data_IF_830888650640
#
_entry.id   IF_830888650640
#
_cell.length_a   1.000
_cell.length_b   1.000
_cell.length_c   1.000
_cell.angle_alpha   90.00
_cell.angle_beta   90.00
_cell.angle_gamma   90.00
#
_symmetry.space_group_name_H-M   'P 1'
#
loop_
_entity.id
_entity.type
_entity.pdbx_description
1 polymer ?
#
# COMPACT_ATOMS: atom_id res chain seq x y z
N UNK A 1 -0.82 -96.33 27.95
CA UNK A 1 -1.15 -95.85 26.64
C UNK A 1 -1.60 -94.33 26.88
N UNK A 2 0.21 -93.24 26.54
CA UNK A 2 0.08 -92.25 26.90
C UNK A 2 -0.78 -91.40 25.76
N UNK A 3 -1.62 -90.28 26.46
CA UNK A 3 -2.42 -88.88 25.96
C UNK A 3 -1.09 -88.30 26.26
N UNK A 4 -1.22 -87.65 24.99
CA UNK A 4 -0.12 -86.44 24.67
C UNK A 4 -0.75 -85.33 24.94
N UNK A 5 -1.10 -84.73 26.47
CA UNK A 5 -1.64 -83.30 26.01
C UNK A 5 -0.56 -82.52 25.69
N UNK A 6 -1.05 -81.39 24.11
CA UNK A 6 -0.60 -80.65 23.66
C UNK A 6 -0.28 -79.39 24.77
N UNK A 7 0.67 -78.65 24.92
CA UNK A 7 0.94 -77.57 26.37
C UNK A 7 -0.06 -76.29 25.12
N UNK A 8 -0.60 -75.79 25.84
CA UNK A 8 -1.71 -74.23 25.38
C UNK A 8 -0.70 -73.31 25.19
N UNK A 9 0.31 -73.24 25.67
CA UNK A 9 1.42 -72.16 25.60
C UNK A 9 2.39 -72.44 24.07
N UNK A 10 2.69 -73.31 23.28
CA UNK A 10 3.12 -74.13 22.34
C UNK A 10 2.23 -73.70 21.38
N UNK A 11 0.62 -74.04 21.11
CA UNK A 11 -0.20 -72.94 20.58
C UNK A 11 -0.02 -71.77 20.55
N UNK A 12 -0.13 -70.56 21.74
CA UNK A 12 -0.32 -69.65 21.63
C UNK A 12 1.02 -68.72 20.97
N UNK A 13 2.25 -69.35 21.24
CA UNK A 13 3.43 -69.07 20.74
C UNK A 13 3.15 -68.94 19.42
N UNK A 14 3.26 -70.32 18.52
CA UNK A 14 2.53 -70.71 17.39
C UNK A 14 1.75 -69.66 16.98
N UNK A 15 0.65 -69.18 17.06
CA UNK A 15 -0.20 -68.58 16.57
C UNK A 15 0.66 -66.69 16.63
N UNK A 16 1.38 -66.54 17.86
CA UNK A 16 1.91 -65.05 17.86
C UNK A 16 3.04 -65.11 16.75
N UNK A 17 3.73 -65.80 16.62
CA UNK A 17 5.11 -65.87 15.49
C UNK A 17 4.08 -65.90 13.92
N UNK A 18 3.06 -66.48 13.88
CA UNK A 18 2.61 -66.74 12.39
C UNK A 18 1.89 -65.12 12.44
N UNK A 19 1.19 -64.66 13.53
CA UNK A 19 0.96 -63.03 13.08
C UNK A 19 2.07 -61.84 13.43
N UNK A 20 3.10 -62.53 13.51
CA UNK A 20 4.32 -61.07 12.97
C UNK A 20 4.99 -61.52 11.80
N UNK A 21 4.26 -62.29 11.18
CA UNK A 21 4.82 -62.26 9.52
C UNK A 21 4.36 -61.63 8.54
N UNK A 22 2.59 -61.24 9.13
CA UNK A 22 1.82 -60.69 8.04
C UNK A 22 1.88 -59.40 8.07
N UNK A 23 2.93 -58.51 8.74
CA UNK A 23 3.32 -57.32 8.39
C UNK A 23 4.03 -56.56 8.07
N UNK A 24 5.05 -57.63 6.62
CA UNK A 24 5.71 -57.05 6.16
C UNK A 24 5.06 -56.33 4.90
N UNK A 25 4.86 -55.07 4.91
CA UNK A 25 4.46 -54.60 3.92
C UNK A 25 5.65 -54.27 2.91
N UNK A 26 5.34 -55.38 1.88
CA UNK A 26 6.08 -55.05 0.77
C UNK A 26 6.15 -53.33 -0.07
N UNK A 27 6.77 -52.34 0.58
CA UNK A 27 7.06 -51.34 -0.29
C UNK A 27 7.49 -51.95 -1.05
N UNK A 28 6.37 -51.90 -2.21
CA UNK A 28 7.05 -51.65 -3.45
C UNK A 28 8.22 -50.38 -3.77
N UNK A 29 9.22 -51.05 -3.95
CA UNK A 29 10.37 -50.28 -4.90
C UNK A 29 9.94 -49.45 -6.12
N UNK A 30 8.97 -48.49 -5.73
CA UNK A 30 8.42 -47.81 -7.10
C UNK A 30 9.08 -47.50 -8.06
N UNK A 31 9.91 -48.28 -8.89
CA UNK A 31 10.67 -48.06 -9.85
C UNK A 31 9.23 -47.52 -11.10
N UNK A 32 8.73 -46.61 -11.33
CA UNK A 32 7.96 -46.12 -12.62
C UNK A 32 8.77 -46.30 -13.40
N UNK A 33 8.59 -46.27 -14.84
CA UNK A 33 8.62 -45.57 -15.69
C UNK A 33 8.73 -44.42 -15.73
N UNK A 34 9.69 -43.68 -16.73
CA UNK A 34 9.88 -42.35 -16.95
C UNK A 34 8.96 -42.44 -17.85
N UNK A 35 8.53 -40.85 -17.49
CA UNK A 35 7.15 -39.85 -18.52
C UNK A 35 7.72 -39.91 -19.83
N UNK A 36 7.39 -40.34 -20.65
CA UNK A 36 7.80 -40.14 -22.41
C UNK A 36 6.79 -39.05 -22.94
N UNK A 37 5.84 -38.69 -22.31
CA UNK A 37 4.80 -37.53 -23.00
C UNK A 37 4.44 -36.30 -22.45
N UNK A 38 4.63 -35.58 -23.12
CA UNK A 38 4.90 -33.86 -22.57
C UNK A 38 3.65 -33.65 -21.51
N UNK A 39 4.68 -33.55 -20.42
CA UNK A 39 3.91 -32.72 -19.44
C UNK A 39 2.82 -31.19 -19.58
N UNK A 40 1.90 -31.01 -18.65
CA UNK A 40 0.95 -30.46 -18.63
C UNK A 40 1.33 -29.54 -17.44
N UNK A 41 1.31 -28.21 -17.21
CA UNK A 41 1.56 -27.20 -16.15
C UNK A 41 0.57 -26.65 -16.38
N UNK A 42 0.24 -25.85 -14.77
CA UNK A 42 -1.26 -25.07 -14.51
C UNK A 42 -0.30 -23.27 -15.64
N UNK A 43 0.37 -23.61 -15.24
CA UNK A 43 1.10 -22.02 -16.15
C UNK A 43 2.16 -22.20 -16.87
N UNK A 44 2.45 -21.28 -18.17
CA UNK A 44 3.85 -21.10 -18.74
C UNK A 44 5.06 -20.38 -17.96
N UNK A 45 4.31 -19.67 -17.52
CA UNK A 45 5.62 -18.81 -16.44
C UNK A 45 5.01 -18.57 -15.06
N UNK A 46 6.09 -18.42 -14.40
CA UNK A 46 5.99 -17.99 -12.57
C UNK A 46 6.16 -16.74 -12.26
N UNK A 47 5.47 -15.14 -12.51
CA UNK A 47 5.84 -14.34 -11.87
C UNK A 47 5.62 -13.87 -10.65
N UNK A 48 6.98 -13.67 -9.97
CA UNK A 48 7.11 -13.40 -8.27
C UNK A 48 6.69 -12.23 -8.15
N UNK A 49 6.38 -11.28 -7.07
CA UNK A 49 6.21 -9.76 -6.77
C UNK A 49 7.33 -9.36 -7.08
N UNK A 50 7.45 -8.24 -6.55
CA UNK A 50 8.69 -6.99 -6.75
C UNK A 50 9.36 -7.13 -5.38
N UNK A 51 10.83 -7.29 -5.14
CA UNK A 51 11.25 -7.94 -3.93
C UNK A 51 12.49 -7.04 -3.66
N UNK A 52 12.95 -6.54 -2.67
CA UNK A 52 14.21 -5.85 -2.27
C UNK A 52 15.23 -6.74 -2.21
N UNK A 53 16.56 -6.17 -2.41
CA UNK A 53 18.19 -7.11 -2.47
C UNK A 53 17.94 -7.44 -0.58
N UNK A 54 18.19 -8.92 -0.50
CA UNK A 54 18.77 -9.12 0.55
C UNK A 54 17.30 -9.52 1.20
N UNK A 55 15.91 -9.59 0.16
CA UNK A 55 14.52 -9.81 1.16
C UNK A 55 14.12 -11.24 0.06
N UNK A 56 13.15 -12.20 0.80
CA UNK A 56 12.39 -12.67 0.81
C UNK A 56 10.94 -12.77 -0.13
N UNK A 57 10.36 -13.17 -0.81
CA UNK A 57 9.39 -13.49 -1.67
C UNK A 57 8.11 -13.80 -0.92
N UNK A 58 6.69 -13.61 -1.02
CA UNK A 58 5.89 -14.69 -0.42
C UNK A 58 6.02 -16.14 -1.45
N UNK A 59 5.59 -16.89 -1.20
CA UNK A 59 5.76 -18.41 -1.63
C UNK A 59 4.75 -18.81 -3.09
N UNK A 60 5.37 -19.17 -4.11
CA UNK A 60 4.05 -18.98 -5.41
C UNK A 60 3.76 -20.39 -5.69
N UNK A 61 2.56 -21.14 -6.17
CA UNK A 61 2.34 -22.47 -6.56
C UNK A 61 2.58 -22.77 -7.74
N UNK A 62 3.37 -23.72 -8.54
CA UNK A 62 2.95 -24.06 -9.76
C UNK A 62 2.54 -25.36 -9.62
N UNK A 63 1.81 -26.41 -11.03
CA UNK A 63 1.56 -27.50 -10.80
C UNK A 63 1.92 -27.78 -11.60
N UNK A 64 2.66 -29.59 -11.87
CA UNK A 64 2.65 -30.21 -12.74
C UNK A 64 1.45 -31.42 -12.46
N UNK A 65 1.01 -31.83 -14.35
CA UNK A 65 0.07 -32.95 -14.36
C UNK A 65 0.53 -34.03 -15.42
N UNK A 66 0.35 -35.30 -14.36
CA UNK A 66 1.03 -36.67 -15.26
C UNK A 66 -0.74 -36.39 -16.54
N UNK A 67 0.21 -36.53 -17.52
CA UNK A 67 -1.45 -36.80 -18.72
C UNK A 67 -1.72 -38.42 -18.79
N UNK A 68 -0.80 -39.06 -18.40
CA UNK A 68 -1.14 -40.48 -18.42
C UNK A 68 -1.72 -41.12 -17.55
N UNK A 69 -2.05 -42.42 -17.21
CA UNK A 69 -3.22 -43.42 -16.86
C UNK A 69 -2.46 -44.53 -15.96
N UNK A 70 -0.87 -43.98 -15.92
CA UNK A 70 -0.08 -45.09 -15.02
C UNK A 70 1.27 -43.63 -14.39
N UNK A 71 1.21 -44.74 -12.85
CA UNK A 71 2.62 -43.66 -11.89
C UNK A 71 3.95 -43.52 -13.11
N UNK A 72 4.43 -42.18 -12.65
CA UNK A 72 5.35 -42.46 -13.80
C UNK A 72 6.49 -41.74 -12.65
N UNK A 73 7.87 -41.50 -12.91
CA UNK A 73 8.83 -40.67 -12.56
C UNK A 73 9.12 -39.62 -13.53
N UNK A 74 9.32 -38.19 -13.23
CA UNK A 74 10.04 -37.13 -13.52
C UNK A 74 11.66 -37.00 -13.69
N UNK A 75 12.33 -37.67 -14.91
CA UNK A 75 13.34 -38.09 -14.63
C UNK A 75 14.58 -36.88 -14.41
N UNK A 76 14.49 -35.70 -14.56
CA UNK A 76 14.89 -34.49 -14.01
C UNK A 76 14.41 -33.35 -14.01
N UNK A 77 13.77 -32.75 -12.53
CA UNK A 77 13.98 -31.03 -12.25
C UNK A 77 14.64 -30.33 -11.92
N UNK A 78 15.22 -29.36 -12.49
CA UNK A 78 16.53 -28.21 -12.32
C UNK A 78 16.03 -27.04 -12.57
N UNK A 79 17.11 -26.05 -11.51
CA UNK A 79 17.12 -24.69 -11.49
C UNK A 79 18.05 -24.06 -12.87
N UNK A 80 17.78 -23.15 -14.60
CA UNK A 80 18.82 -23.29 -15.36
C UNK A 80 20.71 -22.62 -14.62
N UNK A 81 19.95 -21.52 -13.38
CA UNK A 81 20.95 -21.12 -12.56
C UNK A 81 21.70 -21.83 -11.55
N UNK A 82 21.04 -23.13 -10.87
CA UNK A 82 21.38 -23.91 -9.97
C UNK A 82 21.55 -23.10 -8.48
N UNK A 83 22.72 -23.14 -8.03
CA UNK A 83 22.61 -22.72 -6.69
C UNK A 83 22.79 -21.02 -6.77
N UNK A 84 23.23 -20.71 -8.16
CA UNK A 84 23.39 -19.17 -8.18
C UNK A 84 22.08 -18.43 -8.51
N UNK A 85 20.97 -19.49 -8.81
CA UNK A 85 19.59 -18.45 -8.44
C UNK A 85 19.13 -17.82 -7.63
N UNK A 86 18.60 -16.87 -7.74
CA UNK A 86 17.86 -16.12 -6.60
C UNK A 86 16.59 -17.35 -6.37
N UNK A 87 16.02 -17.79 -6.94
CA UNK A 87 14.43 -18.51 -7.40
C UNK A 87 15.21 -19.72 -5.87
N UNK A 88 14.14 -19.72 -5.33
CA UNK A 88 14.35 -21.41 -3.92
C UNK A 88 13.19 -22.18 -4.90
N UNK A 89 13.16 -23.36 -5.00
CA UNK A 89 11.84 -24.21 -5.25
C UNK A 89 11.96 -25.15 -4.52
N UNK A 90 10.86 -25.72 -4.07
CA UNK A 90 10.52 -27.30 -3.20
C UNK A 90 9.54 -28.18 -4.21
N UNK A 91 10.19 -28.67 -4.27
CA UNK A 91 9.56 -29.83 -5.28
C UNK A 91 8.82 -31.15 -4.55
N UNK A 92 7.51 -31.46 -4.64
CA UNK A 92 6.85 -32.24 -3.57
C UNK A 92 7.06 -32.08 -2.11
N UNK A 93 7.19 -31.18 -1.44
CA UNK A 93 7.91 -31.39 0.04
C UNK A 93 9.56 -31.05 0.32
N UNK A 94 10.46 -31.27 -0.85
CA UNK A 94 11.71 -31.64 -1.10
C UNK A 94 12.70 -30.34 -1.12
N UNK A 95 13.22 -29.42 -0.59
CA UNK A 95 13.64 -28.09 -0.89
C UNK A 95 15.50 -28.27 -2.17
N UNK A 96 15.15 -28.13 -2.98
CA UNK A 96 16.73 -27.66 -3.65
C UNK A 96 16.41 -27.30 -4.92
N UNK A 97 17.50 -27.00 -5.55
CA UNK A 97 17.79 -26.46 -6.88
C UNK A 97 18.02 -27.68 -7.67
N UNK A 98 17.97 -28.81 -7.87
CA UNK A 98 18.07 -30.23 -8.77
C UNK A 98 17.52 -30.99 -8.23
N UNK A 99 16.16 -31.86 -8.56
CA UNK A 99 15.77 -33.29 -8.36
C UNK A 99 15.48 -34.10 -9.70
N UNK A 100 15.68 -35.67 -8.82
CA UNK A 100 15.93 -36.50 -9.93
C UNK A 100 15.12 -37.95 -9.71
N UNK A 101 14.85 -38.31 -10.66
CA UNK A 101 13.00 -39.45 -10.52
C UNK A 101 12.19 -39.14 -9.85
N UNK A 102 11.44 -38.12 -10.00
CA UNK A 102 10.54 -37.35 -9.44
C UNK A 102 9.40 -38.16 -9.13
N UNK A 103 8.22 -39.30 -8.42
CA UNK A 103 7.35 -39.50 -8.99
C UNK A 103 6.23 -38.98 -8.99
N UNK A 104 5.59 -39.14 -9.55
CA UNK A 104 3.91 -38.54 -10.18
C UNK A 104 2.88 -39.73 -10.38
N UNK A 105 1.40 -39.56 -9.64
CA UNK A 105 0.81 -40.35 -9.64
C UNK A 105 -0.17 -39.79 -11.22
N UNK A 106 -0.46 -41.50 -11.08
CA UNK A 106 -1.81 -41.69 -12.20
C UNK A 106 -2.73 -40.40 -12.42
N UNK A 107 -2.74 -40.11 -13.61
CA UNK A 107 -3.71 -38.50 -13.80
C UNK A 107 -3.90 -37.41 -12.71
N UNK A 108 -2.68 -37.72 -11.76
CA UNK A 108 -2.63 -36.43 -10.74
C UNK A 108 -1.62 -35.40 -10.99
N UNK A 109 -1.10 -34.32 -10.09
CA UNK A 109 -0.71 -33.47 -9.92
C UNK A 109 0.44 -33.45 -9.18
N UNK A 110 1.83 -32.23 -8.91
CA UNK A 110 2.95 -32.59 -8.03
C UNK A 110 2.67 -30.80 -8.08
N UNK A 111 2.77 -30.37 -6.84
CA UNK A 111 3.09 -29.26 -6.37
C UNK A 111 4.77 -28.76 -6.61
N UNK A 112 5.14 -27.69 -6.77
CA UNK A 112 6.19 -26.74 -6.87
C UNK A 112 5.73 -25.72 -6.05
N UNK A 113 6.49 -25.15 -4.86
CA UNK A 113 6.37 -24.32 -4.38
C UNK A 113 7.92 -23.39 -5.07
N UNK A 114 7.60 -22.03 -5.21
CA UNK A 114 8.16 -20.98 -5.98
C UNK A 114 8.62 -19.96 -5.20
N UNK A 115 9.65 -19.38 -4.51
CA UNK A 115 10.41 -18.43 -3.89
C UNK A 115 11.59 -17.56 -4.33
N UNK A 116 11.45 -15.91 -3.83
CA UNK A 116 13.03 -15.63 -4.34
C UNK A 116 13.59 -15.32 -2.95
N UNK A 117 14.60 -15.79 -2.95
CA UNK A 117 15.41 -15.03 -2.04
C UNK A 117 16.66 -13.99 -2.36
N UNK A 118 16.59 -12.75 -2.70
CA UNK A 118 17.19 -12.20 -3.34
C UNK A 118 18.70 -11.84 -2.65
N UNK A 119 19.37 -11.82 -3.69
CA UNK A 119 20.73 -11.17 -3.07
C UNK A 119 20.89 -9.74 -3.35
N UNK A 120 21.55 -8.95 -3.56
CA UNK A 120 22.83 -7.96 -4.06
C UNK A 120 21.62 -7.78 -5.31
N UNK A 121 20.88 -6.45 -5.59
CA UNK A 121 20.08 -6.15 -6.96
C UNK A 121 21.25 -5.94 -8.19
N UNK A 122 20.80 -6.84 -9.24
CA UNK A 122 21.31 -6.22 -10.71
C UNK A 122 21.13 -5.42 -11.24
N UNK A 123 22.02 -4.66 -12.14
CA UNK A 123 21.67 -3.39 -12.86
C UNK A 123 20.44 -3.05 -13.71
N UNK A 124 20.17 -4.17 -13.66
CA UNK A 124 18.80 -4.42 -14.79
C UNK A 124 17.77 -4.95 -13.48
N UNK A 125 16.66 -4.73 -13.01
CA UNK A 125 16.42 -4.81 -11.73
C UNK A 125 15.36 -6.45 -12.34
N UNK A 126 14.95 -6.22 -13.28
CA UNK A 126 14.35 -8.06 -14.31
C UNK A 126 15.25 -8.94 -13.76
N UNK A 127 15.43 -9.76 -12.71
CA UNK A 127 15.96 -11.11 -12.30
C UNK A 127 14.80 -12.27 -13.32
N UNK A 128 15.63 -13.01 -13.95
CA UNK A 128 14.94 -13.92 -14.53
C UNK A 128 15.68 -15.61 -14.07
N UNK A 129 14.88 -16.79 -14.33
CA UNK A 129 15.69 -17.94 -14.09
C UNK A 129 14.25 -18.82 -15.12
N UNK A 130 14.74 -20.04 -15.41
CA UNK A 130 14.15 -21.18 -15.87
C UNK A 130 14.11 -22.64 -14.75
N UNK A 131 12.71 -22.85 -14.98
CA UNK A 131 12.35 -24.12 -13.76
C UNK A 131 12.62 -25.45 -15.04
N UNK A 132 13.28 -26.39 -15.46
CA UNK A 132 13.80 -27.68 -16.42
C UNK A 132 13.06 -28.52 -15.86
N UNK A 133 12.84 -28.92 -16.99
CA UNK A 133 11.66 -30.49 -16.70
C UNK A 133 12.40 -31.33 -17.84
N UNK A 134 12.79 -32.23 -17.60
CA UNK A 134 13.50 -33.09 -18.73
C UNK A 134 12.89 -34.93 -18.86
N UNK A 135 12.10 -35.04 -19.52
CA UNK A 135 11.16 -36.40 -19.98
C UNK A 135 12.03 -37.06 -20.67
N UNK A 136 11.62 -38.66 -21.15
CA UNK A 136 12.75 -39.20 -21.95
C UNK A 136 12.60 -38.48 -23.14
N UNK A 137 11.52 -38.05 -23.83
CA UNK A 137 11.67 -37.31 -25.40
C UNK A 137 11.52 -35.71 -25.59
N UNK A 138 11.66 -35.19 -23.82
CA UNK A 138 11.86 -33.63 -24.34
C UNK A 138 11.87 -33.44 -23.30
N UNK A 139 12.36 -32.09 -23.52
CA UNK A 139 12.37 -31.04 -22.06
C UNK A 139 11.35 -30.05 -22.81
N UNK A 140 10.84 -29.82 -21.41
CA UNK A 140 9.79 -28.32 -21.03
C UNK A 140 10.35 -27.33 -20.03
N UNK A 141 10.63 -25.86 -19.99
CA UNK A 141 11.07 -24.85 -19.47
C UNK A 141 9.87 -23.80 -18.95
N UNK A 142 9.62 -23.58 -17.60
CA UNK A 142 8.99 -22.92 -17.38
C UNK A 142 9.96 -21.46 -16.68
N UNK A 143 9.60 -20.20 -17.27
CA UNK A 143 9.86 -19.02 -16.78
C UNK A 143 9.83 -18.18 -15.70
N UNK A 144 10.87 -17.93 -14.99
CA UNK A 144 10.44 -17.52 -13.62
C UNK A 144 11.13 -16.19 -13.83
N UNK A 145 10.30 -15.30 -13.33
CA UNK A 145 10.37 -13.34 -13.42
C UNK A 145 10.17 -12.96 -11.84
N UNK A 146 11.56 -11.63 -11.82
CA UNK A 146 10.98 -10.95 -10.14
C UNK A 146 11.53 -10.16 -10.81
N UNK A 147 11.35 -8.47 -10.24
CA UNK A 147 11.60 -7.38 -9.84
C UNK A 147 12.56 -7.40 -8.40
N UNK A 148 13.73 -7.30 -8.48
CA UNK A 148 14.53 -6.82 -7.48
C UNK A 148 15.32 -5.60 -7.45
N UNK A 149 14.89 -4.87 -6.78
CA UNK A 149 14.87 -3.77 -6.22
C UNK A 149 15.93 -3.19 -5.53
N UNK A 150 17.02 -2.61 -5.58
CA UNK A 150 18.07 -1.77 -4.72
C UNK A 150 17.21 -1.16 -3.42
N UNK A 151 17.38 -1.45 -2.31
CA UNK A 151 17.15 -0.40 -1.37
C UNK A 151 17.94 -0.18 -0.04
N UNK A 152 17.51 0.56 0.51
CA UNK A 152 18.47 0.40 1.81
C UNK A 152 17.61 0.61 3.25
N UNK A 153 17.34 -0.54 3.67
CA UNK A 153 17.03 -0.88 4.80
C UNK A 153 16.90 -0.08 6.10
N UNK A 154 15.89 0.98 6.99
CA UNK A 154 16.03 1.52 8.28
C UNK A 154 15.87 1.05 9.11
N UNK A 155 16.90 -0.30 10.07
CA UNK A 155 15.89 -1.21 10.83
C UNK A 155 15.27 -0.15 12.12
N UNK A 156 14.81 -0.62 13.21
CA UNK A 156 13.77 -0.21 13.97
C UNK A 156 15.02 0.66 14.93
N UNK A 157 13.92 1.88 15.22
CA UNK A 157 14.41 2.92 16.52
C UNK A 157 15.39 3.51 15.57
N UNK A 158 15.79 3.62 14.13
CA UNK A 158 17.14 4.15 13.79
C UNK A 158 16.86 5.79 13.98
N UNK A 159 18.06 6.59 14.01
CA UNK A 159 18.09 7.75 13.82
C UNK A 159 19.38 8.20 13.19
N UNK A 160 18.98 8.93 11.63
CA UNK A 160 19.62 9.78 10.57
C UNK A 160 19.80 11.09 10.96
N UNK A 161 21.23 11.91 10.95
CA UNK A 161 21.02 13.58 11.18
C UNK A 161 20.83 13.99 9.74
N UNK A 162 21.36 14.16 8.63
CA UNK A 162 20.77 14.48 7.34
C UNK A 162 20.71 13.10 6.41
N UNK A 163 19.62 13.03 5.32
CA UNK A 163 20.05 12.55 4.24
C UNK A 163 19.56 13.11 3.01
N UNK A 164 20.04 12.94 1.93
CA UNK A 164 19.31 12.72 0.12
C UNK A 164 18.97 11.35 0.21
N UNK A 165 17.39 11.31 -0.31
CA UNK A 165 16.88 10.33 -1.17
C UNK A 165 16.51 10.36 -2.13
N UNK A 166 16.77 9.33 -3.78
CA UNK A 166 16.53 9.60 -4.75
C UNK A 166 15.88 8.30 -5.44
N UNK A 167 15.90 8.43 -6.90
CA UNK A 167 14.96 7.04 -7.53
C UNK A 167 16.21 6.10 -7.60
N UNK A 168 17.42 5.82 -7.44
CA UNK A 168 18.51 5.10 -7.75
C UNK A 168 18.53 3.95 -6.65
N UNK A 169 18.40 3.84 -5.22
CA UNK A 169 17.67 3.40 -4.20
C UNK A 169 16.97 3.58 -3.31
N UNK A 170 15.80 2.75 -3.40
CA UNK A 170 14.21 2.83 -2.63
C UNK A 170 14.78 2.61 -1.01
N UNK A 171 13.98 3.59 -0.21
CA UNK A 171 14.13 3.67 1.14
C UNK A 171 13.22 2.62 2.07
N UNK A 172 13.65 1.63 2.89
CA UNK A 172 12.71 1.13 3.59
C UNK A 172 12.18 0.94 4.88
N UNK A 173 11.80 1.35 5.27
CA UNK A 173 11.67 1.76 7.10
C UNK A 173 10.98 0.42 7.47
N UNK A 174 11.84 0.29 8.63
CA UNK A 174 11.40 -0.78 9.32
C UNK A 174 11.02 -1.15 10.72
N UNK A 175 10.02 -0.08 11.62
CA UNK A 175 9.93 0.38 13.07
C UNK A 175 10.14 2.02 12.90
N UNK A 176 10.57 2.86 13.64
CA UNK A 176 10.27 4.19 13.77
C UNK A 176 12.24 4.76 12.55
N UNK A 177 11.89 5.71 12.12
CA UNK A 177 12.63 6.23 11.73
C UNK A 177 13.06 7.82 11.95
N UNK A 178 14.14 8.24 12.97
CA UNK A 178 13.85 9.79 12.70
C UNK A 178 14.92 10.50 12.37
N UNK A 179 14.25 11.28 11.46
CA UNK A 179 15.52 12.65 10.95
C UNK A 179 15.89 13.75 12.07
N UNK A 180 17.36 14.30 12.58
CA UNK A 180 17.57 15.05 13.34
C UNK A 180 17.57 16.51 12.63
N UNK A 181 17.99 16.74 11.72
CA UNK A 181 18.28 18.15 11.10
C UNK A 181 17.31 18.11 9.78
N UNK A 182 18.30 17.72 8.26
CA UNK A 182 17.87 17.51 6.96
C UNK A 182 17.12 16.92 6.33
N UNK A 183 16.31 15.91 6.16
CA UNK A 183 15.44 15.13 4.58
C UNK A 183 15.42 15.43 3.65
N UNK A 184 16.06 15.57 2.10
CA UNK A 184 15.82 15.68 0.98
C UNK A 184 15.13 14.64 0.42
N UNK A 185 14.36 14.34 -0.30
CA UNK A 185 13.85 13.44 -1.00
C UNK A 185 13.60 13.70 -2.62
N UNK A 186 14.24 13.57 -3.37
CA UNK A 186 13.77 13.67 -4.85
C UNK A 186 13.12 13.22 -5.53
N UNK A 187 12.50 13.64 -6.84
CA UNK A 187 12.00 13.18 -7.80
C UNK A 187 11.97 11.92 -8.21
N UNK A 188 10.89 10.82 -8.07
CA UNK A 188 10.77 9.77 -8.45
C UNK A 188 11.69 8.66 -7.64
N UNK A 189 11.60 9.06 -6.25
CA UNK A 189 12.26 8.24 -4.99
C UNK A 189 11.23 8.05 -5.09
N UNK A 190 11.18 6.28 -3.51
CA UNK A 190 10.49 5.66 -2.84
C UNK A 190 10.85 4.96 -1.92
N UNK A 191 9.66 5.51 -0.34
CA UNK A 191 9.89 5.34 0.14
C UNK A 191 8.91 4.46 0.98
N UNK A 192 9.38 3.13 1.19
CA UNK A 192 8.42 1.97 1.70
C UNK A 192 8.68 1.74 3.13
N UNK A 193 7.18 1.74 4.16
CA UNK A 193 7.07 1.46 5.14
C UNK A 193 6.58 -0.24 5.44
N UNK A 194 7.25 -1.02 6.28
CA UNK A 194 6.57 -2.11 7.16
C UNK A 194 5.36 -1.71 8.11
N UNK A 195 4.51 -2.29 8.07
CA UNK A 195 3.57 -2.25 9.39
C UNK A 195 4.15 -2.01 10.48
N UNK A 196 3.59 -0.94 11.30
CA UNK A 196 3.86 0.16 12.18
C UNK A 196 5.00 0.54 12.09
N UNK A 197 5.46 0.93 11.02
CA UNK A 197 6.53 1.72 10.80
C UNK A 197 6.10 3.39 10.81
N UNK A 198 7.26 3.86 10.93
CA UNK A 198 6.99 5.98 11.36
C UNK A 198 7.87 6.27 11.08
N UNK A 199 7.89 7.30 10.22
CA UNK A 199 9.50 8.79 10.03
C UNK A 199 9.16 9.73 10.47
N UNK A 200 9.55 10.29 11.58
CA UNK A 200 9.79 11.32 12.50
C UNK A 200 10.55 12.47 12.05
N UNK A 201 10.23 13.42 11.35
CA UNK A 201 11.08 14.64 11.27
C UNK A 201 11.27 15.71 12.68
N UNK A 202 12.31 15.16 12.79
CA UNK A 202 12.29 15.74 14.56
C UNK A 202 12.18 17.54 14.95
N UNK A 203 12.41 17.46 16.13
CA UNK A 203 11.93 18.98 16.51
C UNK A 203 12.90 20.07 16.41
N UNK A 204 12.36 20.82 14.95
CA UNK A 204 13.44 22.26 14.42
C UNK A 204 14.02 21.60 13.34
N UNK A 205 13.83 19.68 12.92
CA UNK A 205 13.96 19.54 11.14
C UNK A 205 13.01 19.93 9.92
N UNK A 206 14.30 19.93 9.21
CA UNK A 206 14.01 20.04 8.01
C UNK A 206 13.46 18.86 7.18
N UNK A 207 12.23 19.03 6.24
CA UNK A 207 11.78 17.79 5.44
C UNK A 207 11.81 18.61 4.09
N UNK A 208 12.03 18.31 3.13
CA UNK A 208 11.98 18.94 1.64
C UNK A 208 11.89 17.52 1.00
N UNK A 209 10.74 17.38 0.17
CA UNK A 209 9.95 16.37 -0.75
C UNK A 209 9.81 16.99 -2.62
N UNK A 210 11.19 16.97 -3.46
CA UNK A 210 11.03 17.84 -4.65
C UNK A 210 10.41 16.96 -5.45
N UNK A 211 8.96 16.16 -5.70
CA UNK A 211 8.72 15.60 -6.68
C UNK A 211 8.19 16.67 -7.83
N UNK A 212 8.10 15.78 -8.77
CA UNK A 212 7.57 16.17 -10.05
C UNK A 212 6.50 16.02 -10.82
N UNK A 213 5.70 16.15 -11.96
CA UNK A 213 4.81 15.45 -12.41
C UNK A 213 5.13 14.16 -12.58
N UNK A 214 4.68 13.27 -12.82
CA UNK A 214 4.87 11.65 -13.53
C UNK A 214 6.65 11.76 -12.94
N UNK A 215 6.84 11.85 -12.14
CA UNK A 215 8.28 11.23 -10.78
C UNK A 215 7.76 11.88 -9.34
N UNK A 216 6.58 11.54 -9.15
CA UNK A 216 6.24 11.66 -8.16
C UNK A 216 6.95 10.80 -7.08
N UNK A 217 7.48 11.04 -5.87
CA UNK A 217 7.84 10.93 -4.73
C UNK A 217 6.27 9.76 -3.86
N UNK A 218 6.73 9.18 -3.71
CA UNK A 218 5.86 7.73 -3.58
C UNK A 218 6.17 7.55 -2.23
N UNK A 219 5.29 7.62 -1.01
CA UNK A 219 5.35 6.97 0.33
C UNK A 219 4.08 5.79 0.37
N UNK A 220 4.08 4.29 0.08
CA UNK A 220 3.15 3.42 0.71
C UNK A 220 4.06 1.94 1.49
N UNK A 221 2.98 1.38 1.47
CA UNK A 221 3.52 0.29 2.46
C UNK A 221 4.78 -0.65 1.52
N UNK A 222 5.52 -1.36 2.40
CA UNK A 222 6.60 -2.34 1.29
C UNK A 222 6.32 -3.53 1.03
N UNK A 223 5.31 -3.78 1.03
CA UNK A 223 4.45 -4.89 0.09
C UNK A 223 4.03 -4.43 -1.06
N UNK A 224 4.37 -5.44 -2.37
CA UNK A 224 4.20 -4.85 -3.47
C UNK A 224 3.01 -5.22 -4.22
N UNK A 225 2.22 -6.09 -3.57
CA UNK A 225 0.43 -6.84 -4.01
C UNK A 225 0.22 -5.61 -4.02
N UNK A 226 -0.36 -5.33 -5.23
CA UNK A 226 -1.33 -4.48 -6.13
C UNK A 226 -2.54 -4.18 -4.92
N UNK A 227 -3.05 -4.94 -3.95
CA UNK A 227 -3.72 -4.77 -3.30
C UNK A 227 -3.32 -3.91 -1.89
N UNK A 228 -2.26 -3.99 -1.50
CA UNK A 228 -1.75 -3.19 -0.61
C UNK A 228 -1.40 -1.78 -0.59
N UNK A 229 -1.70 -1.36 -1.96
CA UNK A 229 -1.58 0.02 -2.64
C UNK A 229 -2.98 0.52 -2.67
N UNK A 230 -3.88 -0.31 -2.10
CA UNK A 230 -5.03 0.55 -2.00
C UNK A 230 -5.55 0.13 -0.18
N UNK A 231 -5.19 -0.86 0.46
CA UNK A 231 -5.46 -0.71 1.88
C UNK A 231 -5.18 -0.02 3.03
N UNK A 232 -5.62 0.51 4.03
CA UNK A 232 -5.50 1.50 4.94
C UNK A 232 -5.17 0.69 5.96
N UNK A 233 -3.84 1.30 6.80
CA UNK A 233 -3.53 0.72 8.18
C UNK A 233 -2.55 0.28 7.60
N UNK A 234 -1.28 0.12 6.49
CA UNK A 234 -0.14 -0.25 6.31
C UNK A 234 0.92 0.17 6.86
N UNK A 235 0.82 0.93 7.54
CA UNK A 235 1.97 1.90 8.17
C UNK A 235 1.91 2.71 9.27
N UNK A 236 1.83 3.34 10.28
CA UNK A 236 1.55 4.62 11.16
C UNK A 236 1.22 5.93 10.81
N UNK A 237 2.24 6.83 10.33
CA UNK A 237 2.71 8.19 9.77
C UNK A 237 3.87 9.16 9.75
N UNK A 238 3.79 9.90 8.88
CA UNK A 238 4.91 10.56 8.92
C UNK A 238 4.44 11.53 9.67
N UNK A 239 5.38 11.90 10.96
CA UNK A 239 5.49 12.58 11.66
C UNK A 239 6.27 14.13 11.55
N UNK A 240 5.87 14.85 11.08
CA UNK A 240 6.81 16.92 11.65
C UNK A 240 6.59 17.06 12.66
N UNK A 241 6.67 17.11 14.09
CA UNK A 241 7.45 16.89 15.00
C UNK A 241 7.71 18.67 15.13
N UNK A 242 7.54 18.87 16.40
CA UNK A 242 7.43 21.08 16.79
C UNK A 242 8.36 21.55 15.91
N UNK A 243 8.12 22.59 15.34
CA UNK A 243 8.99 23.48 15.07
C UNK A 243 9.64 22.84 13.73
N UNK A 244 9.55 21.69 13.53
CA UNK A 244 10.09 21.75 11.89
C UNK A 244 9.33 22.50 11.25
N UNK A 245 9.87 22.34 9.96
CA UNK A 245 9.46 22.85 8.52
C UNK A 245 9.88 22.26 7.74
N UNK A 246 8.52 22.09 6.65
CA UNK A 246 8.91 20.98 5.40
C UNK A 246 7.95 21.78 4.48
N UNK A 247 8.32 21.24 3.15
CA UNK A 247 8.27 21.52 2.12
C UNK A 247 7.90 20.34 0.59
N UNK A 248 6.81 19.89 0.80
CA UNK A 248 6.60 18.91 -0.34
C UNK A 248 5.95 19.19 -1.42
N UNK A 249 5.99 18.42 -2.51
CA UNK A 249 5.54 19.06 -3.98
C UNK A 249 5.52 17.81 -4.89
N UNK A 250 4.40 17.33 -5.42
CA UNK A 250 4.29 16.10 -6.41
C UNK A 250 4.30 14.57 -5.28
N UNK A 251 3.94 14.71 -3.89
CA UNK A 251 4.05 12.99 -3.42
C UNK A 251 2.72 12.67 -3.49
N UNK A 252 2.94 10.99 -3.50
CA UNK A 252 1.95 10.12 -3.12
C UNK A 252 2.10 9.57 -1.81
N UNK A 253 1.24 9.73 -1.20
CA UNK A 253 0.89 8.94 0.45
C UNK A 253 -0.41 8.26 0.38
N UNK A 254 0.27 6.87 0.98
CA UNK A 254 -0.91 5.82 0.56
C UNK A 254 -1.04 4.89 1.80
N UNK A 255 -1.85 4.45 1.60
CA UNK A 255 -2.40 3.31 3.00
C UNK A 255 -1.54 3.73 4.43
N UNK A 256 -1.31 5.12 4.88
CA UNK A 256 -0.95 4.74 6.27
C UNK A 256 -2.21 4.60 7.05
N UNK A 257 -2.11 4.81 8.64
CA UNK A 257 -3.14 5.21 9.64
C UNK A 257 -3.62 6.62 9.67
N UNK A 258 -2.45 7.10 9.52
CA UNK A 258 -2.64 9.23 9.28
C UNK A 258 -1.32 9.26 8.40
N UNK A 259 -2.02 9.59 7.63
CA UNK A 259 -0.80 10.01 6.16
C UNK A 259 0.53 11.04 6.69
N UNK A 260 -0.07 12.24 7.26
CA UNK A 260 0.74 13.37 7.60
C UNK A 260 0.45 13.32 8.96
N UNK A 261 1.03 13.52 10.21
CA UNK A 261 1.16 14.34 11.42
C UNK A 261 1.31 15.87 11.42
N UNK A 262 0.68 16.80 11.37
CA UNK A 262 1.73 17.91 11.58
C UNK A 262 1.31 18.48 13.08
N UNK A 263 2.70 18.35 13.65
CA UNK A 263 2.20 19.02 15.08
C UNK A 263 3.27 19.95 15.38
N UNK A 264 2.80 20.89 15.95
CA UNK A 264 3.08 22.48 16.27
C UNK A 264 4.61 22.82 15.35
N UNK A 265 3.88 22.41 13.54
CA UNK A 265 5.04 22.89 12.73
C UNK A 265 4.66 23.27 11.62
N UNK A 266 5.10 23.57 10.88
CA UNK A 266 4.83 24.40 9.38
C UNK A 266 5.14 23.58 8.39
N UNK A 267 4.00 23.09 6.98
CA UNK A 267 3.84 22.25 6.16
C UNK A 267 3.48 23.44 4.72
N UNK A 268 4.51 23.57 4.01
CA UNK A 268 4.21 24.10 2.30
C UNK A 268 3.61 23.15 1.32
N UNK A 269 2.76 22.41 1.22
CA UNK A 269 2.27 21.09 0.51
C UNK A 269 1.69 21.68 -1.13
N UNK A 270 1.99 20.92 -2.33
CA UNK A 270 1.45 21.31 -3.41
C UNK A 270 1.68 19.73 -3.85
N UNK A 271 0.41 19.81 -4.85
CA UNK A 271 0.29 18.74 -5.94
C UNK A 271 0.53 17.29 -5.70
N UNK A 272 -0.03 17.04 -4.49
CA UNK A 272 0.01 15.86 -3.73
C UNK A 272 -1.30 15.51 -3.88
N UNK A 273 -0.85 13.83 -3.36
CA UNK A 273 -2.13 13.01 -3.87
C UNK A 273 -2.01 12.30 -2.13
N UNK A 274 -2.86 12.10 -1.59
CA UNK A 274 -2.80 11.51 -0.17
C UNK A 274 -4.44 10.55 0.52
N UNK A 275 -3.93 9.58 0.09
CA UNK A 275 -5.42 8.23 -0.13
C UNK A 275 -5.36 7.31 0.40
N UNK A 276 -6.47 6.77 1.03
CA UNK A 276 -6.59 5.73 1.68
C UNK A 276 -5.91 5.06 2.76
N UNK A 277 -6.12 5.94 4.07
CA UNK A 277 -5.56 6.29 5.02
C UNK A 277 -6.95 5.68 6.08
N UNK A 278 -6.16 4.77 7.55
CA UNK A 278 -7.41 4.70 8.09
C UNK A 278 -8.11 5.62 9.02
N UNK A 279 -7.57 6.40 9.65
CA UNK A 279 -7.96 7.62 10.47
C UNK A 279 -7.63 8.90 9.86
N UNK A 280 -6.54 9.59 9.06
CA UNK A 280 -6.57 10.72 8.89
C UNK A 280 -5.82 10.81 7.20
N UNK A 281 -5.84 11.70 6.47
CA UNK A 281 -5.08 11.71 5.71
C UNK A 281 -4.09 12.62 5.74
N UNK A 282 -4.04 13.95 6.72
CA UNK A 282 -3.75 14.86 7.35
C UNK A 282 -3.98 15.15 8.31
N UNK A 283 -3.79 14.91 9.92
CA UNK A 283 -3.99 15.12 11.26
C UNK A 283 -2.85 17.16 11.03
N UNK A 284 -4.09 17.99 11.38
CA UNK A 284 -3.27 18.89 12.00
C UNK A 284 -3.24 19.72 13.61
N UNK A 285 -2.03 19.83 13.96
CA UNK A 285 -2.25 20.13 15.86
C UNK A 285 -1.48 21.18 16.01
N UNK A 286 -2.85 22.53 16.20
CA UNK A 286 -1.98 23.56 16.61
C UNK A 286 -0.33 24.14 15.39
N UNK A 287 -1.04 23.98 13.86
CA UNK A 287 0.01 24.20 13.02
C UNK A 287 -0.05 25.37 12.46
N UNK A 288 0.88 24.90 10.97
CA UNK A 288 0.85 26.24 9.46
C UNK A 288 0.75 25.55 8.63
N UNK A 289 -0.28 25.43 7.96
CA UNK A 289 -0.18 24.93 6.59
C UNK A 289 -0.64 25.86 5.07
N UNK A 290 0.13 25.67 4.34
CA UNK A 290 -0.06 26.31 3.35
C UNK A 290 -0.32 25.25 2.31
N UNK A 291 -1.35 25.11 1.32
CA UNK A 291 -1.64 24.13 0.58
C UNK A 291 -2.28 24.63 -0.85
N UNK A 292 -2.13 23.58 -2.16
CA UNK A 292 -2.94 23.88 -3.41
C UNK A 292 -2.85 22.69 -4.52
N UNK A 293 -3.47 22.25 -5.09
CA UNK A 293 -3.48 21.05 -5.75
C UNK A 293 -3.49 19.74 -5.03
N UNK A 294 -4.02 19.91 -3.81
CA UNK A 294 -4.03 18.58 -2.94
C UNK A 294 -5.57 17.82 -3.62
N UNK A 295 -4.43 16.72 -3.30
CA UNK A 295 -5.82 15.09 -3.82
C UNK A 295 -6.17 14.19 -2.62
N UNK A 296 -6.91 14.86 -1.99
CA UNK A 296 -7.19 13.57 -1.02
C UNK A 296 -8.65 13.01 -0.86
N UNK A 297 -8.63 11.25 -0.50
CA UNK A 297 -10.05 10.62 -0.36
C UNK A 297 -9.62 9.54 0.86
N UNK A 298 -10.73 9.16 0.81
CA UNK A 298 -10.62 7.52 1.85
C UNK A 298 -9.80 7.87 3.02
N UNK A 299 -10.25 8.54 4.13
CA UNK A 299 -10.14 8.04 5.35
C UNK A 299 -11.40 8.24 6.39
N UNK A 300 -11.33 7.11 7.48
CA UNK A 300 -12.56 6.65 8.17
C UNK A 300 -12.54 7.91 9.27
N UNK A 301 -11.82 8.71 9.41
CA UNK A 301 -12.08 9.80 10.56
C UNK A 301 -12.68 10.89 9.55
N UNK A 302 -11.17 11.40 9.26
CA UNK A 302 -11.53 13.03 8.43
C UNK A 302 -10.32 12.64 7.63
N UNK A 303 -10.17 13.15 5.47
CA UNK A 303 -9.21 13.72 5.12
C UNK A 303 -8.28 14.66 5.16
N UNK A 304 -8.69 15.71 5.90
CA UNK A 304 -8.13 16.40 6.48
C UNK A 304 -8.75 16.95 7.83
N UNK A 305 -8.45 16.93 9.06
CA UNK A 305 -8.69 17.65 10.35
C UNK A 305 -7.50 18.39 11.05
N UNK A 306 -8.16 19.44 11.51
CA UNK A 306 -7.25 20.80 12.21
C UNK A 306 -8.03 20.53 13.47
N UNK A 307 -7.09 20.39 14.54
CA UNK A 307 -7.11 20.17 16.00
C UNK A 307 -6.46 20.84 16.62
N UNK A 308 -6.97 21.79 17.86
CA UNK A 308 -5.82 22.65 19.04
C UNK A 308 -5.35 24.05 18.00
N UNK A 309 -6.38 24.26 16.90
CA UNK A 309 -6.07 25.99 16.58
C UNK A 309 -5.18 25.98 15.68
N UNK A 310 -4.36 27.13 15.15
CA UNK A 310 -3.13 27.06 14.19
C UNK A 310 -4.14 28.21 12.96
N UNK A 311 -3.04 28.07 12.10
CA UNK A 311 -3.07 28.91 10.54
C UNK A 311 -2.92 27.95 9.03
N UNK A 312 -4.46 27.90 8.48
CA UNK A 312 -4.40 26.66 7.58
C UNK A 312 -5.11 28.03 6.19
N UNK A 313 -4.33 27.30 5.12
CA UNK A 313 -4.72 27.86 4.17
C UNK A 313 -4.59 26.77 2.84
N UNK A 314 -5.78 26.68 2.32
CA UNK A 314 -5.62 25.58 0.96
C UNK A 314 -6.73 26.47 0.16
N UNK A 315 -5.82 26.09 -1.68
CA UNK A 315 -6.20 26.88 -2.68
C UNK A 315 -6.57 25.66 -3.64
N UNK A 316 -7.61 25.23 -4.40
CA UNK A 316 -7.30 24.56 -5.68
C UNK A 316 -7.00 23.00 -5.18
N UNK A 317 -8.03 22.60 -4.34
CA UNK A 317 -8.24 21.18 -3.58
C UNK A 317 -9.00 20.45 -3.47
N UNK A 318 -9.21 19.11 -3.56
CA UNK A 318 -10.08 18.21 -3.31
C UNK A 318 -9.95 17.41 -2.52
N UNK A 319 -10.69 18.00 -1.44
CA UNK A 319 -11.21 16.82 -0.11
C UNK A 319 -12.16 16.03 -0.35
N UNK A 320 -12.11 14.92 -0.72
CA UNK A 320 -13.45 13.99 -1.48
C UNK A 320 -12.71 13.45 -0.25
N UNK A 321 -14.15 12.29 0.66
CA UNK A 321 -14.22 11.19 1.02
C UNK A 321 -15.33 10.41 1.32
N UNK A 322 -15.11 9.07 0.51
CA UNK A 322 -15.54 8.15 0.24
C UNK A 322 -15.57 6.91 0.79
N UNK A 323 -14.47 6.77 2.08
CA UNK A 323 -14.26 5.71 2.86
C UNK A 323 -15.19 4.61 2.87
N UNK A 324 -15.32 3.49 2.49
CA UNK A 324 -15.93 2.63 2.82
C UNK A 324 -15.60 1.38 3.09
N UNK A 325 -14.70 1.43 3.53
CA UNK A 325 -13.44 0.15 3.77
C UNK A 325 -13.25 -0.62 5.01
N UNK A 326 -13.78 -1.69 5.42
CA UNK A 326 -14.24 -2.21 6.56
C UNK A 326 -15.42 -1.84 7.33
N UNK A 327 -15.84 -3.03 8.28
CA UNK A 327 -17.23 -2.71 9.04
C UNK A 327 -17.04 -1.45 10.50
N UNK A 328 -15.77 -0.69 10.65
CA UNK A 328 -15.72 0.08 11.55
C UNK A 328 -15.88 1.23 10.85
N UNK A 329 -17.47 1.79 11.41
CA UNK A 329 -17.46 3.20 10.60
C UNK A 329 -17.17 4.48 11.54
N UNK A 330 -15.90 4.93 11.18
CA UNK A 330 -15.84 6.26 11.71
C UNK A 330 -17.18 7.33 10.78
N UNK A 331 -16.78 9.05 10.88
CA UNK A 331 -17.53 9.68 10.85
C UNK A 331 -17.27 10.19 8.46
N UNK A 332 -15.67 9.47 8.46
CA UNK A 332 -15.34 10.00 7.15
C UNK A 332 -15.96 11.56 6.83
N UNK A 333 -15.25 12.32 7.45
CA UNK A 333 -15.40 13.70 7.59
C UNK A 333 -14.36 13.87 6.04
N UNK A 334 -15.34 15.19 5.27
CA UNK A 334 -13.90 15.36 4.37
C UNK A 334 -12.86 16.30 5.08
N UNK A 335 -13.84 17.22 5.92
CA UNK A 335 -13.16 18.22 6.80
C UNK A 335 -13.89 18.65 8.03
N UNK A 336 -12.75 18.62 9.10
CA UNK A 336 -12.81 18.53 10.63
C UNK A 336 -12.11 19.37 11.00
N UNK A 337 -12.70 20.86 11.55
CA UNK A 337 -11.95 22.18 12.40
C UNK A 337 -12.69 22.42 13.81
N UNK A 338 -11.54 21.82 14.48
CA UNK A 338 -11.53 22.16 16.05
C UNK A 338 -9.98 23.37 16.59
N UNK A 339 -10.33 23.89 17.56
CA UNK A 339 -9.84 24.67 18.70
C UNK A 339 -9.32 23.99 19.63
N UNK A 340 -9.87 22.44 20.13
CA UNK A 340 -9.53 21.76 21.13
C UNK A 340 -8.65 20.71 20.60
N UNK A 341 -7.91 20.49 21.75
CA UNK A 341 -7.52 19.09 22.12
C UNK A 341 -7.86 17.85 22.68
N UNK A 342 -6.86 16.84 22.65
CA UNK A 342 -7.39 15.58 23.02
C UNK A 342 -7.72 15.99 24.86
N UNK A 343 -7.06 16.74 25.34
CA UNK A 343 -7.09 17.16 26.45
C UNK A 343 -7.78 18.20 26.87
N UNK A 344 -8.41 18.50 26.24
CA UNK A 344 -9.73 19.64 26.19
C UNK A 344 -9.21 21.02 26.14
N UNK A 345 -7.85 21.20 25.99
CA UNK A 345 -7.35 22.80 26.18
C UNK A 345 -7.61 23.54 24.21
N UNK A 346 -8.15 24.40 24.73
CA UNK A 346 -8.53 25.19 23.46
C UNK A 346 -7.33 25.97 23.08
N UNK A 347 -7.00 26.58 21.81
CA UNK A 347 -6.17 27.59 21.50
C UNK A 347 -6.99 27.93 19.98
N UNK A 348 -6.72 29.43 19.50
CA UNK A 348 -6.83 30.12 18.81
C UNK A 348 -6.62 29.46 17.03
N UNK A 349 -7.42 29.15 15.95
CA UNK A 349 -7.65 28.97 14.76
C UNK A 349 -7.55 30.50 14.71
N UNK A 350 -6.42 30.78 14.41
CA UNK A 350 -6.39 32.58 13.64
C UNK A 350 -6.41 32.25 12.51
N UNK A 351 -6.71 31.68 11.61
CA UNK A 351 -6.81 31.60 10.26
C UNK A 351 -7.26 30.18 10.03
N UNK A 352 -8.42 29.91 8.89
CA UNK A 352 -8.40 28.69 8.06
C UNK A 352 -9.29 29.00 7.08
N UNK A 353 -8.78 29.30 5.81
CA UNK A 353 -9.29 30.02 4.32
C UNK A 353 -9.42 28.45 3.19
N UNK A 354 -10.39 28.68 2.88
CA UNK A 354 -10.36 27.17 1.62
C UNK A 354 -11.09 27.77 0.36
N UNK A 355 -10.02 28.03 -1.13
CA UNK A 355 -10.38 28.72 -1.90
C UNK A 355 -10.46 28.13 -2.99
N UNK A 356 -11.66 28.18 -3.96
CA UNK A 356 -11.54 27.16 -4.91
C UNK A 356 -11.44 25.48 -4.93
N UNK A 357 -12.04 24.97 -3.17
CA UNK A 357 -11.87 23.27 -3.49
C UNK A 357 -12.81 23.23 -3.28
N UNK A 358 -12.70 21.73 -3.33
CA UNK A 358 -14.08 20.45 -3.52
C UNK A 358 -14.23 20.03 -2.54
N UNK A 359 -15.10 20.28 -1.33
CA UNK A 359 -15.18 19.26 -0.18
C UNK A 359 -16.94 18.54 -0.16
N UNK A 360 -16.14 17.32 -0.43
CA UNK A 360 -17.29 16.33 -0.51
C UNK A 360 -17.05 15.21 0.24
N UNK A 361 -18.56 14.57 0.75
CA UNK A 361 -18.40 12.76 0.83
C UNK A 361 -19.59 12.47 1.17
N UNK A 362 -20.30 11.22 0.96
CA UNK A 362 -21.47 10.38 1.17
C UNK A 362 -21.76 9.83 2.43
N UNK A 363 -20.67 9.88 3.05
CA UNK A 363 -21.34 8.78 4.29
C UNK A 363 -22.02 9.86 5.07
N UNK A 364 -22.05 11.17 5.21
CA UNK A 364 -22.41 11.81 6.80
C UNK A 364 -23.21 13.01 5.96
N UNK A 365 -24.36 13.84 6.53
CA UNK A 365 -24.89 14.73 5.60
C UNK A 365 -24.56 15.82 5.55
N UNK A 366 -23.18 16.22 6.17
CA UNK A 366 -22.45 17.55 5.62
C UNK A 366 -20.87 17.10 5.49
N UNK A 367 -19.96 17.26 4.48
CA UNK A 367 -18.55 16.84 4.48
C UNK A 367 -18.30 17.85 5.69
N UNK A 368 -18.28 19.15 6.29
CA UNK A 368 -17.72 20.05 7.03
C UNK A 368 -18.00 19.80 8.39
N UNK A 369 -17.75 19.71 9.53
CA UNK A 369 -17.64 19.51 10.93
C UNK A 369 -16.98 20.50 11.53
N UNK A 370 -17.33 21.75 12.41
CA UNK A 370 -16.79 22.54 12.84
C UNK A 370 -16.81 22.65 14.12
N UNK A 371 -16.28 22.12 14.70
CA UNK A 371 -16.02 21.88 16.09
C UNK A 371 -15.31 22.73 17.20
N UNK A 372 -16.34 24.28 17.20
CA UNK A 372 -15.75 25.21 18.02
C UNK A 372 -16.02 25.41 19.60
N UNK A 373 -15.06 25.65 20.00
CA UNK A 373 -15.35 25.79 21.89
C UNK A 373 -15.19 27.13 21.95
N UNK A 374 -15.32 27.49 23.14
CA UNK A 374 -15.40 29.00 23.28
C UNK A 374 -14.05 29.14 24.38
N UNK A 375 -13.38 30.34 24.72
CA UNK A 375 -11.87 30.19 24.96
C UNK A 375 -11.10 30.97 24.14
N UNK A 376 -11.06 31.22 22.92
CA UNK A 376 -10.05 31.50 21.42
C UNK A 376 -10.96 31.51 20.56
N UNK A 377 -10.35 32.10 19.77
CA UNK A 377 -10.12 32.48 18.42
C UNK A 377 -10.91 31.44 17.13
N UNK A 378 -11.89 31.38 16.58
CA UNK A 378 -12.26 30.27 15.41
C UNK A 378 -12.63 31.10 14.41
N UNK A 379 -11.76 31.83 13.77
CA UNK A 379 -11.24 32.37 12.28
C UNK A 379 -11.38 31.03 11.00
N UNK A 380 -12.60 31.31 10.18
CA UNK A 380 -12.75 30.31 8.78
C UNK A 380 -13.13 31.47 7.53
N UNK A 381 -12.74 30.86 6.90
CA UNK A 381 -13.72 31.87 5.59
C UNK A 381 -13.33 30.25 4.28
N UNK A 382 -14.57 30.19 3.53
CA UNK A 382 -14.67 29.44 2.56
C UNK A 382 -14.91 30.38 1.35
N UNK A 383 -14.05 30.25 0.62
CA UNK A 383 -14.41 31.14 -0.86
C UNK A 383 -14.73 30.42 -1.98
N UNK A 384 -15.55 30.34 -2.83
CA UNK A 384 -15.85 29.76 -3.90
C UNK A 384 -15.68 27.94 -4.26
N UNK A 385 -16.33 27.63 -3.33
CA UNK A 385 -15.93 26.10 -3.37
C UNK A 385 -17.14 25.24 -3.58
N UNK A 386 -17.08 24.44 -3.88
CA UNK A 386 -18.25 22.84 -4.09
C UNK A 386 -18.28 22.21 -2.60
N UNK A 387 -19.27 22.15 -2.20
CA UNK A 387 -19.52 21.48 -0.29
C UNK A 387 -20.45 20.99 -0.76
N UNK A 388 -20.51 19.45 0.19
CA UNK A 388 -21.70 18.65 0.29
C UNK A 388 -22.26 19.30 1.62
N UNK A 389 -23.50 19.56 1.96
CA UNK A 389 -23.93 20.20 2.48
C UNK A 389 -25.90 20.08 2.89
N UNK A 390 -26.22 18.63 2.98
CA UNK A 390 -27.45 17.93 3.61
C UNK A 390 -28.46 18.84 4.31
N UNK A 391 -27.57 18.65 5.43
CA UNK A 391 -28.23 19.21 7.17
C UNK A 391 -27.81 20.24 6.99
N UNK A 392 -28.80 21.51 7.06
CA UNK A 392 -28.59 22.81 7.22
C UNK A 392 -28.94 23.23 8.48
N UNK A 393 -29.52 22.47 9.64
CA UNK A 393 -29.86 22.55 10.99
C UNK A 393 -28.72 23.23 11.79
N UNK A 394 -27.93 22.03 11.52
CA UNK A 394 -26.52 22.61 12.43
C UNK A 394 -25.41 23.41 11.76
N UNK A 395 -25.82 23.59 10.44
CA UNK A 395 -24.39 24.41 9.68
C UNK A 395 -24.91 24.50 8.23
N UNK A 396 -25.44 25.80 7.72
CA UNK A 396 -25.97 26.17 6.23
C UNK A 396 -25.11 26.70 5.56
N UNK A 397 -24.44 26.46 4.77
CA UNK A 397 -23.11 26.82 4.13
C UNK A 397 -23.64 28.25 2.83
N UNK A 398 -24.97 28.09 2.64
CA UNK A 398 -25.78 29.28 1.55
C UNK A 398 -25.63 30.42 2.45
N UNK A 399 -26.31 30.65 3.73
CA UNK A 399 -26.67 31.56 4.68
C UNK A 399 -25.83 32.15 5.36
N UNK A 400 -24.51 31.04 6.01
CA UNK A 400 -23.44 31.73 7.03
C UNK A 400 -22.51 32.46 6.61
N UNK A 401 -22.25 33.48 7.14
CA UNK A 401 -21.63 34.59 6.99
C UNK A 401 -19.86 34.42 5.93
N UNK A 402 -19.35 33.67 6.45
CA UNK A 402 -18.04 32.82 6.22
C UNK A 402 -18.17 31.87 5.08
N UNK A 403 -19.15 31.32 4.18
CA UNK A 403 -19.08 30.76 3.44
C UNK A 403 -19.75 31.62 1.89
N UNK A 404 -18.80 32.24 1.03
CA UNK A 404 -18.99 33.12 -0.17
C UNK A 404 -19.35 32.17 -1.69
N UNK A 405 -19.97 32.82 -2.08
CA UNK A 405 -20.08 31.74 -3.44
C UNK A 405 -20.06 30.24 -3.81
N UNK A 406 -20.47 29.61 -2.78
CA UNK A 406 -20.29 28.15 -2.91
C UNK A 406 -21.49 27.41 -3.33
N UNK A 407 -20.67 26.31 -4.25
CA UNK A 407 -21.97 25.11 -4.83
C UNK A 407 -22.11 24.45 -3.51
N UNK A 408 -23.36 23.36 -3.88
CA UNK A 408 -23.57 22.11 -2.77
C UNK A 408 -24.13 21.38 -3.37
N UNK A 409 -24.03 21.02 -5.01
CA UNK A 409 -23.98 19.90 -6.03
C UNK A 409 -23.14 19.08 -6.08
N UNK A 410 -23.48 18.38 -6.29
CA UNK A 410 -22.37 16.64 -6.89
C UNK A 410 -21.25 17.42 -7.64
N UNK A 411 -19.80 17.08 -6.98
CA UNK A 411 -18.96 17.82 -8.11
C UNK A 411 -18.81 16.97 -9.51
N UNK A 412 -19.48 15.69 -9.48
CA UNK A 412 -19.35 14.50 -10.72
C UNK A 412 -17.98 14.23 -10.80
N UNK A 413 -17.10 13.72 -10.22
CA UNK A 413 -15.89 13.31 -9.73
C UNK A 413 -16.17 12.25 -11.35
N UNK A 414 -14.94 11.15 -11.92
CA UNK A 414 -14.87 10.62 -13.06
C UNK A 414 -14.80 9.33 -12.20
N UNK A 415 -14.12 8.98 -11.06
CA UNK A 415 -14.63 7.60 -10.14
C UNK A 415 -13.94 7.20 -9.03
N UNK A 416 -14.92 7.70 -8.22
CA UNK A 416 -14.93 8.24 -6.40
C UNK A 416 -14.30 6.44 -5.94
N UNK A 417 -14.57 5.33 -6.84
CA UNK A 417 -13.83 4.04 -6.05
C UNK A 417 -12.85 3.67 -5.46
N UNK A 418 -12.37 3.21 -3.99
CA UNK A 418 -11.48 3.36 -3.35
C UNK A 418 -10.42 2.74 -4.10
N UNK A 419 -10.06 2.17 -5.07
CA UNK A 419 -8.78 1.45 -6.08
C UNK A 419 -8.69 2.17 -6.83
N UNK A 420 -9.47 3.35 -7.69
CA UNK A 420 -9.55 3.79 -8.16
C UNK A 420 -8.72 5.76 -7.91
N UNK A 421 -9.68 6.39 -7.09
CA UNK A 421 -9.07 7.51 -6.58
C UNK A 421 -8.87 8.60 -7.57
N UNK A 422 -9.98 8.49 -8.79
CA UNK A 422 -9.81 9.47 -9.74
C UNK A 422 -10.79 10.58 -9.55
N UNK A 423 -10.03 11.63 -8.86
CA UNK A 423 -11.09 13.13 -8.26
C UNK A 423 -11.50 13.98 -9.20
N UNK A 424 -10.75 13.62 -10.68
CA UNK A 424 -10.93 15.11 -11.38
C UNK A 424 -12.55 14.69 -12.07
N UNK A 425 -12.74 16.25 -12.11
CA UNK A 425 -14.22 16.21 -12.18
C UNK A 425 -14.73 16.26 -13.83
N UNK A 426 -15.97 15.73 -14.06
CA UNK A 426 -16.48 15.28 -15.59
C UNK A 426 -17.07 16.61 -16.12
N UNK A 427 -17.25 16.68 -17.74
CA UNK A 427 -17.33 18.17 -18.42
C UNK A 427 -18.72 18.46 -18.01
N UNK A 428 -19.70 18.49 -17.36
CA UNK A 428 -21.26 18.44 -16.94
C UNK A 428 -21.10 19.05 -15.43
N UNK A 429 -19.82 18.88 -15.22
CA UNK A 429 -19.79 19.24 -13.55
C UNK A 429 -19.63 20.57 -13.10
N UNK A 430 -20.97 20.77 -12.08
CA UNK A 430 -21.06 22.16 -11.57
C UNK A 430 -20.00 22.99 -10.72
N UNK A 431 -18.46 22.02 -10.64
CA UNK A 431 -17.31 22.97 -10.95
C UNK A 431 -16.49 23.62 -11.91
N UNK A 432 -16.99 23.32 -13.08
CA UNK A 432 -16.76 23.19 -14.44
C UNK A 432 -16.12 25.08 -14.10
N UNK A 433 -15.51 25.48 -15.06
CA UNK A 433 -14.77 26.90 -14.96
C UNK A 433 -16.04 27.80 -13.61
N UNK A 434 -16.24 27.38 -12.75
CA UNK A 434 -16.71 28.22 -11.76
C UNK A 434 -15.55 28.84 -10.34
N UNK A 435 -14.50 28.46 -10.87
CA UNK A 435 -13.42 29.44 -9.61
C UNK A 435 -13.04 30.65 -10.19
N UNK A 436 -12.69 31.00 -9.10
CA UNK A 436 -12.77 32.66 -8.61
C UNK A 436 -11.13 32.96 -9.10
N UNK A 437 -11.03 33.71 -10.06
CA UNK A 437 -9.96 34.34 -11.10
C UNK A 437 -8.68 34.59 -10.28
N UNK A 438 -9.31 35.36 -8.99
CA UNK A 438 -8.12 35.93 -8.39
C UNK A 438 -6.61 34.86 -7.55
N UNK A 439 -7.23 33.78 -7.38
CA UNK A 439 -7.10 32.34 -6.68
C UNK A 439 -6.15 31.63 -7.90
N UNK A 440 -6.68 31.55 -9.33
CA UNK A 440 -6.46 31.11 -10.31
C UNK A 440 -5.20 32.10 -10.68
N UNK A 441 -4.60 33.27 -10.88
CA UNK A 441 -3.65 33.49 -10.68
C UNK A 441 -2.73 33.47 -9.84
N UNK A 442 -2.83 33.28 -8.94
CA UNK A 442 -1.57 32.60 -7.29
C UNK A 442 -1.33 31.18 -8.03
N UNK A 443 -1.98 30.89 -8.33
CA UNK A 443 -1.71 29.46 -8.79
C UNK A 443 -2.60 28.90 -9.71
N UNK A 444 -1.99 28.70 -11.26
CA UNK A 444 -2.09 29.46 -12.25
C UNK A 444 -2.05 27.47 -13.18
N UNK A 445 -1.45 26.82 -12.56
CA UNK A 445 -1.64 25.20 -12.68
C UNK A 445 -2.20 24.36 -11.86
N UNK A 446 -3.43 23.61 -12.56
CA UNK A 446 -3.90 22.29 -12.29
C UNK A 446 -2.56 20.99 -11.63
N UNK A 447 -3.55 20.15 -10.72
CA UNK A 447 -2.10 19.46 -10.74
C UNK A 447 -1.73 18.12 -11.30
N UNK A 448 -2.27 18.62 -12.32
CA UNK A 448 -2.17 17.96 -14.03
C UNK A 448 -0.87 18.67 -15.01
N UNK A 449 -0.64 19.97 -14.47
CA UNK A 449 0.13 20.87 -15.11
C UNK A 449 -0.56 21.97 -15.99
N UNK A 450 -1.95 21.70 -16.32
CA UNK A 450 -2.80 22.26 -16.97
C UNK A 450 -2.75 23.71 -16.90
N UNK A 451 -2.69 24.59 -17.75
CA UNK A 451 -3.27 26.01 -17.17
C UNK A 451 -4.42 26.47 -16.58
N UNK A 452 -5.13 26.88 -15.44
CA UNK A 452 -6.31 27.47 -15.72
C UNK A 452 -7.18 28.77 -16.26
N UNK A 453 -6.26 29.15 -16.86
CA UNK A 453 -6.97 30.10 -17.39
C UNK A 453 -8.04 31.33 -17.24
N UNK A 454 -9.02 32.00 -17.66
CA UNK A 454 -10.10 32.68 -17.10
C UNK A 454 -11.10 32.25 -17.00
N UNK A 455 -11.18 30.79 -17.23
CA UNK A 455 -12.40 30.36 -16.36
C UNK A 455 -12.20 29.06 -15.50
N UNK A 456 -11.64 29.10 -14.42
CA UNK A 456 -10.71 28.05 -13.79
C UNK A 456 -11.73 27.20 -13.01
N UNK A 457 -11.71 25.64 -13.12
CA UNK A 457 -11.94 24.58 -12.48
C UNK A 457 -12.01 24.71 -11.30
N UNK A 458 -13.44 24.71 -9.92
CA UNK A 458 -12.90 24.61 -8.72
C UNK A 458 -12.47 23.31 -8.40
N UNK A 459 -11.21 23.05 -7.11
CA UNK A 459 -10.65 21.60 -7.45
C UNK A 459 -9.07 21.43 -7.32
N UNK A 460 -8.70 20.75 -7.65
CA UNK A 460 -7.40 19.81 -7.87
C UNK A 460 -6.86 19.99 -9.72
N UNK A 461 -7.94 19.86 -10.08
CA UNK A 461 -7.78 19.73 -11.14
C UNK A 461 -9.04 20.65 -12.41
N UNK A 462 -8.51 21.05 -13.45
CA UNK A 462 -8.78 21.67 -14.90
C UNK A 462 -10.36 21.21 -15.35
#
# INVERSE_FOLDING_TARGET
>A
MNHNFMNVKTLIAGLGIASLIGFQSCRDDFDYDPISSELRFSKDTVSVDTVYNFSKSETYLLKIYNPENDDRVIPKIYLTRGNNSFFNINVDGKAGTSFENVPIRKKDSLFIFVEVNAQEAPLNPLYDDEINFKTTNSSKKIKLLSWIEKAKIHTKDATISSANWNMDEAQVIDGNLTITSDLTIDKGAKVYFKKGASLTVGNNAKLTVNGALNEEVKFRSARHDNKYDSIPDQWNKIELAPNSTSKINYAKIIGADTGLHVNNSKLDISNAKIVNNQSYGILATNATITGYNLVMNNSNLATLAIEYGGSYEFYHSTFANYYNFATSAGPAYSLFLSNENNDKNVSALTKATFGNCIIYNERTPNAILLDKKDGAAFNYLFDTNVIHNADTSVLNVTTAPNFLASITLDPMFENTNYFANKLAVKNESPAKGKGKISFAQQYPLDYNGQPRGTTPTIGAFQ
#
